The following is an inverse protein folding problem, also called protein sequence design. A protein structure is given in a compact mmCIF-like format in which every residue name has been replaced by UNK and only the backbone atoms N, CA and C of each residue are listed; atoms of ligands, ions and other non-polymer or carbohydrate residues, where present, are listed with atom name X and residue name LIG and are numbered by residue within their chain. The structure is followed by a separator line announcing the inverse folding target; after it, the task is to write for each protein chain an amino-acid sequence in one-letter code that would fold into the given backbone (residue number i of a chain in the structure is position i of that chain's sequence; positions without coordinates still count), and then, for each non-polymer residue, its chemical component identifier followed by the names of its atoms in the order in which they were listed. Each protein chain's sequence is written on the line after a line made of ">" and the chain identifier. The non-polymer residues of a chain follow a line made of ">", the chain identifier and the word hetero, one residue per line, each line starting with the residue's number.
data_IF_503310106953
#
_entry.id   IF_503310106953
#
_cell.length_a   1.000
_cell.length_b   1.000
_cell.length_c   1.000
_cell.angle_alpha   90.00
_cell.angle_beta   90.00
_cell.angle_gamma   90.00
#
_symmetry.space_group_name_H-M   'P 1'
#
loop_
_entity.id
_entity.type
_entity.pdbx_description
1 polymer ?
#
# COMPACT_ATOMS: atom_id res chain seq x y z
N UNK A 1 -7.57 6.31 -11.80
CA UNK A 1 -7.06 7.61 -11.54
C UNK A 1 -5.64 7.72 -11.90
N UNK A 2 -5.21 8.82 -11.75
CA UNK A 2 -3.66 9.00 -12.88
C UNK A 2 -3.01 8.72 -11.06
N UNK A 3 -1.25 7.74 -11.53
CA UNK A 3 -0.51 7.13 -10.48
C UNK A 3 0.23 8.36 -9.83
N UNK A 4 0.86 8.30 -9.08
CA UNK A 4 1.78 9.63 -8.51
C UNK A 4 2.76 9.41 -9.30
N UNK A 5 3.07 11.18 -10.06
CA UNK A 5 4.17 11.18 -10.66
C UNK A 5 5.56 11.52 -10.29
N UNK A 6 5.50 11.39 -8.98
CA UNK A 6 6.73 10.71 -7.82
C UNK A 6 7.12 9.36 -7.78
N UNK A 7 6.15 8.63 -7.90
CA UNK A 7 6.73 7.28 -7.86
C UNK A 7 7.21 6.74 -9.03
N UNK A 8 6.45 7.92 -10.42
CA UNK A 8 6.81 7.07 -12.01
C UNK A 8 7.93 7.39 -12.03
N UNK A 9 8.77 8.68 -11.49
CA UNK A 9 9.77 9.54 -11.79
C UNK A 9 11.31 8.45 -11.14
N UNK A 10 10.60 7.69 -10.38
CA UNK A 10 11.42 6.85 -8.60
C UNK A 10 11.58 5.79 -10.03
N UNK A 11 10.92 5.09 -11.01
CA UNK A 11 10.97 4.30 -11.65
C UNK A 11 10.15 2.89 -11.17
N UNK A 12 9.00 3.50 -10.02
CA UNK A 12 7.89 2.84 -10.40
C UNK A 12 7.02 2.47 -11.17
N UNK A 13 6.70 1.19 -11.61
CA UNK A 13 5.54 0.69 -12.40
C UNK A 13 4.30 1.70 -12.04
N UNK A 14 3.68 1.84 -13.24
CA UNK A 14 2.22 2.08 -12.67
C UNK A 14 1.53 1.42 -12.16
N UNK A 15 1.34 -0.08 -12.38
CA UNK A 15 0.46 -0.58 -11.54
C UNK A 15 0.88 -1.20 -10.13
N UNK A 16 2.00 -0.70 -9.59
CA UNK A 16 2.56 -0.51 -8.22
C UNK A 16 1.84 0.61 -7.23
N UNK A 17 2.75 1.77 -8.24
CA UNK A 17 1.87 3.29 -7.95
C UNK A 17 0.59 3.11 -7.64
N UNK A 18 -0.32 3.08 -8.56
CA UNK A 18 -1.69 2.58 -7.88
C UNK A 18 -2.00 2.07 -6.36
N UNK A 19 -1.25 1.42 -6.06
CA UNK A 19 -1.33 0.25 -4.86
C UNK A 19 -0.80 1.18 -3.70
N UNK A 20 -0.25 2.47 -3.72
CA UNK A 20 0.32 2.95 -2.67
C UNK A 20 -0.10 3.53 -1.85
N UNK A 21 0.16 3.64 -0.48
CA UNK A 21 -0.85 4.39 0.56
C UNK A 21 0.75 5.33 1.38
N UNK A 22 0.48 6.35 2.10
CA UNK A 22 0.91 7.22 2.30
C UNK A 22 0.64 7.45 4.00
N UNK A 23 1.27 6.81 4.89
CA UNK A 23 1.01 7.23 6.40
C UNK A 23 1.78 8.68 6.65
N UNK A 24 1.48 9.82 7.06
CA UNK A 24 1.80 10.67 7.36
C UNK A 24 1.56 11.10 8.98
N UNK A 25 2.48 10.99 9.76
CA UNK A 25 2.96 11.22 11.62
C UNK A 25 2.64 13.06 11.69
N UNK A 26 2.09 12.99 12.84
CA UNK A 26 2.31 14.40 13.47
C UNK A 26 2.90 13.91 14.64
N UNK A 27 2.95 15.13 15.26
CA UNK A 27 3.38 15.42 16.70
C UNK A 27 2.43 14.69 18.17
N UNK A 28 0.69 14.58 17.32
CA UNK A 28 -0.48 14.16 18.47
C UNK A 28 -0.07 12.73 17.87
N UNK A 29 0.68 11.64 17.11
CA UNK A 29 -0.20 10.72 16.72
C UNK A 29 0.88 9.97 17.69
N UNK A 30 -0.35 9.09 18.86
CA UNK A 30 -0.04 8.29 20.42
C UNK A 30 0.15 6.64 19.40
N UNK A 31 0.71 6.17 19.93
CA UNK A 31 1.09 4.95 20.36
C UNK A 31 0.04 4.09 19.63
N UNK A 32 -1.16 4.10 20.10
CA UNK A 32 -2.47 3.32 20.47
C UNK A 32 -2.87 3.39 18.47
N UNK A 33 -3.14 4.73 17.93
CA UNK A 33 -2.94 4.54 16.63
C UNK A 33 -2.42 3.94 16.01
N UNK A 34 -1.06 3.54 15.89
CA UNK A 34 -0.27 2.93 15.20
C UNK A 34 0.01 1.68 15.44
N UNK A 35 -0.42 1.29 16.76
CA UNK A 35 -1.09 -0.50 17.07
C UNK A 35 -2.33 -0.70 16.33
N UNK A 36 -2.98 0.20 16.32
CA UNK A 36 -4.65 0.36 15.95
C UNK A 36 -4.22 0.04 14.69
N UNK A 37 -3.66 0.43 13.83
CA UNK A 37 -3.29 0.26 12.13
C UNK A 37 -3.04 -0.94 12.22
N UNK A 38 -1.67 -1.14 12.85
CA UNK A 38 -0.65 -2.55 12.64
C UNK A 38 -1.86 -3.51 12.85
N UNK A 39 -2.82 -3.51 13.73
CA UNK A 39 -3.90 -4.83 14.02
C UNK A 39 -4.76 -5.37 12.83
N UNK A 40 -5.52 -3.82 12.56
CA UNK A 40 -6.43 -4.15 11.54
C UNK A 40 -6.04 -3.79 9.77
N UNK A 41 -4.85 -3.36 9.45
CA UNK A 41 -4.39 -3.00 8.13
C UNK A 41 -4.33 -4.60 7.64
N UNK A 42 -3.34 -5.58 7.97
CA UNK A 42 -3.22 -7.49 7.47
C UNK A 42 -4.96 -7.92 6.63
N UNK A 43 -5.66 -7.25 7.49
CA UNK A 43 -6.54 -8.35 7.29
C UNK A 43 -7.48 -7.52 6.33
N UNK A 44 -7.40 -6.10 6.05
CA UNK A 44 -7.99 -5.66 5.24
C UNK A 44 -7.47 -5.96 3.90
N UNK A 45 -6.39 -5.54 3.82
CA UNK A 45 -5.62 -5.96 2.60
C UNK A 45 -5.41 -7.13 2.59
N UNK A 46 -6.08 -8.52 2.87
CA UNK A 46 -6.48 -9.95 2.64
C UNK A 46 -7.72 -9.93 1.85
N UNK A 47 -8.16 -9.02 2.89
CA UNK A 47 -10.36 -9.23 1.99
C UNK A 47 -10.19 -8.32 0.53
N UNK A 48 -9.25 -7.18 0.41
CA UNK A 48 -8.84 -6.84 -0.65
C UNK A 48 -8.57 -7.49 -2.28
N UNK A 49 -6.84 -8.42 -1.19
CA UNK A 49 -6.34 -9.37 -2.43
C UNK A 49 -7.77 -10.36 -3.26
N UNK A 50 -8.30 -11.20 -1.94
CA UNK A 50 -8.90 -12.03 -2.45
C UNK A 50 -10.03 -11.78 -3.44
N UNK A 51 -10.37 -10.68 -3.53
CA UNK A 51 -11.61 -9.61 -4.42
C UNK A 51 -10.42 -9.40 -5.60
N UNK A 52 -9.08 -9.16 -5.57
CA UNK A 52 -8.35 -8.50 -6.54
C UNK A 52 -8.22 -9.63 -7.34
N UNK A 53 -8.18 -9.33 -9.11
CA UNK A 53 -7.66 -10.02 -10.05
C UNK A 53 -6.27 -9.89 -10.32
N UNK A 54 -5.78 -9.47 -9.46
CA UNK A 54 -4.23 -9.29 -9.19
C UNK A 54 -3.69 -10.23 -8.31
N UNK A 55 -4.33 -10.79 -7.56
CA UNK A 55 -4.03 -11.00 -5.89
C UNK A 55 -3.05 -11.61 -6.15
N UNK A 56 -1.85 -12.37 -6.90
CA UNK A 56 -0.46 -13.20 -6.82
C UNK A 56 0.20 -13.03 -7.95
N UNK A 57 0.09 -12.31 -8.44
CA UNK A 57 1.42 -11.28 -9.68
C UNK A 57 2.44 -10.64 -9.10
N UNK A 58 2.27 -10.12 -7.71
CA UNK A 58 3.19 -9.29 -7.60
C UNK A 58 4.68 -10.01 -7.13
N UNK A 59 4.86 -11.20 -7.32
CA UNK A 59 5.63 -11.62 -6.89
C UNK A 59 6.51 -12.06 -7.60
N UNK A 60 6.78 -12.32 -8.80
CA UNK A 60 7.27 -12.13 -10.21
C UNK A 60 8.03 -11.38 -10.65
N UNK A 61 8.70 -9.89 -10.15
CA UNK A 61 9.28 -8.56 -10.81
C UNK A 61 9.86 -7.81 -10.18
N UNK A 62 10.16 -8.47 -8.82
CA UNK A 62 11.60 -7.71 -7.63
C UNK A 62 12.45 -8.76 -7.67
N UNK A 63 13.20 -10.00 -8.88
CA UNK A 63 14.62 -10.42 -8.62
C UNK A 63 14.77 -10.00 -10.04
#
# INVERSE_FOLDING_TARGET
>A
LKPSHVLLGMGIPPQIAHSSIRFSLSYETTKNEVDYVIAKLPAIIANIRKMSPYGDDVSQKMV
#
